data_IF_568301610360
#
_entry.id   IF_568301610360
#
_cell.length_a   1.000
_cell.length_b   1.000
_cell.length_c   1.000
_cell.angle_alpha   90.00
_cell.angle_beta   90.00
_cell.angle_gamma   90.00
#
_symmetry.space_group_name_H-M   'P 1'
#
loop_
_entity.id
_entity.type
_entity.pdbx_description
1 polymer ?
#
# COMPACT_ATOMS: atom_id res chain seq x y z
N UNK A 1 -14.46 8.75 39.28
CA UNK A 1 -14.55 8.00 37.83
C UNK A 1 -15.41 8.72 36.48
N UNK A 2 -14.42 9.44 35.15
CA UNK A 2 -15.19 9.49 34.10
C UNK A 2 -15.56 8.43 33.70
N UNK A 3 -16.95 8.56 32.91
CA UNK A 3 -17.61 7.61 32.18
C UNK A 3 -16.89 7.32 30.84
N UNK A 4 -16.46 5.77 31.00
CA UNK A 4 -15.87 6.25 29.32
C UNK A 4 -16.62 5.81 28.74
N UNK A 5 -16.32 6.94 27.49
CA UNK A 5 -17.72 6.75 26.26
C UNK A 5 -17.70 5.63 26.00
N UNK A 6 -18.49 4.99 24.88
CA UNK A 6 -18.51 3.69 24.13
C UNK A 6 -17.43 4.24 23.12
N UNK A 7 -17.00 3.26 22.79
CA UNK A 7 -15.32 3.33 21.46
C UNK A 7 -16.40 2.45 20.29
N UNK A 8 -16.67 3.07 19.19
CA UNK A 8 -17.23 2.95 17.78
C UNK A 8 -16.25 2.83 16.89
N UNK A 9 -16.36 1.61 16.30
CA UNK A 9 -15.34 1.55 15.18
C UNK A 9 -16.38 1.30 13.99
N UNK A 10 -16.06 2.66 12.77
CA UNK A 10 -16.58 2.26 11.44
C UNK A 10 -15.77 1.89 10.44
N UNK A 11 -16.60 1.45 9.47
CA UNK A 11 -16.33 1.07 8.15
C UNK A 11 -16.98 1.30 7.02
N UNK A 12 -16.75 2.41 5.90
CA UNK A 12 -17.32 2.80 5.15
C UNK A 12 -16.79 2.77 3.89
N UNK A 13 -17.72 2.66 2.58
CA UNK A 13 -16.93 1.88 0.79
C UNK A 13 -16.76 3.76 0.73
N UNK A 14 -15.55 4.37 0.54
CA UNK A 14 -15.58 5.55 0.05
C UNK A 14 -16.09 5.80 -1.70
N UNK A 15 -16.39 6.61 -2.23
CA UNK A 15 -16.38 6.73 -3.89
C UNK A 15 -15.37 7.37 -4.26
N UNK A 16 -14.84 7.06 -5.16
CA UNK A 16 -13.22 7.39 -5.61
C UNK A 16 -13.47 9.10 -6.28
N UNK A 17 -14.34 9.16 -6.36
CA UNK A 17 -14.71 10.46 -7.38
C UNK A 17 -13.84 11.97 -6.33
N UNK A 18 -13.74 11.91 -4.90
CA UNK A 18 -13.18 12.64 -3.94
C UNK A 18 -11.53 12.21 -4.23
N UNK A 19 -11.09 11.49 -5.09
CA UNK A 19 -9.56 11.07 -5.27
C UNK A 19 -8.81 12.09 -6.29
N UNK A 20 -7.59 12.76 -6.46
CA UNK A 20 -7.21 13.28 -7.76
C UNK A 20 -7.20 12.60 -8.96
N UNK A 21 -7.16 13.00 -9.99
CA UNK A 21 -7.29 12.46 -11.37
C UNK A 21 -6.26 11.53 -11.19
N UNK A 22 -4.76 11.83 -10.94
CA UNK A 22 -3.80 10.66 -10.89
C UNK A 22 -3.98 9.70 -9.47
N UNK A 23 -4.82 9.55 -8.68
CA UNK A 23 -5.24 8.36 -7.70
C UNK A 23 -6.24 7.99 -8.25
N UNK A 24 -7.17 8.57 -9.25
CA UNK A 24 -8.42 7.73 -9.56
C UNK A 24 -8.07 6.82 -11.17
N UNK A 25 -6.42 6.84 -11.45
CA UNK A 25 -5.83 5.89 -12.42
C UNK A 25 -5.26 4.94 -12.02
N UNK A 26 -4.99 5.19 -10.67
CA UNK A 26 -3.81 4.23 -9.64
C UNK A 26 -5.07 3.47 -9.01
N UNK A 27 -6.14 4.11 -9.16
CA UNK A 27 -7.18 2.76 -8.15
C UNK A 27 -8.36 2.21 -8.93
N UNK A 28 -8.72 2.95 -9.92
CA UNK A 28 -9.81 2.43 -10.78
C UNK A 28 -11.31 2.18 -10.17
N UNK A 29 -11.61 0.96 -10.50
CA UNK A 29 -12.24 0.29 -9.88
C UNK A 29 -12.73 -0.22 -8.57
N UNK A 30 -11.36 -0.61 -7.91
CA UNK A 30 -10.77 -0.99 -6.83
C UNK A 30 -12.07 -0.34 -5.67
N UNK A 31 -11.54 -1.38 -4.21
CA UNK A 31 -12.48 -0.88 -3.31
C UNK A 31 -11.38 0.26 -2.72
N UNK A 32 -12.09 1.61 -2.29
CA UNK A 32 -11.81 2.86 -0.91
C UNK A 32 -12.35 2.01 0.39
N UNK A 33 -11.86 2.08 1.27
CA UNK A 33 -12.42 1.89 2.35
C UNK A 33 -11.93 3.11 3.77
N UNK A 34 -13.20 3.89 3.82
CA UNK A 34 -12.93 4.74 5.25
C UNK A 34 -12.74 4.28 6.55
N UNK A 35 -12.04 3.78 6.97
CA UNK A 35 -12.16 3.30 8.75
C UNK A 35 -11.71 4.49 9.72
N UNK A 36 -12.79 4.71 10.69
CA UNK A 36 -12.69 5.84 11.45
C UNK A 36 -13.05 5.40 13.19
N UNK A 37 -12.60 5.69 14.18
CA UNK A 37 -12.73 5.26 15.52
C UNK A 37 -12.91 6.44 16.49
N UNK A 38 -14.16 6.52 17.03
CA UNK A 38 -14.60 7.27 18.16
C UNK A 38 -14.23 7.10 19.41
N UNK A 39 -14.62 8.03 20.50
CA UNK A 39 -15.17 7.81 21.93
C UNK A 39 -15.74 9.09 21.88
N UNK A 40 -17.18 8.38 22.07
CA UNK A 40 -17.55 9.82 21.95
C UNK A 40 -18.17 10.30 21.12
N UNK A 41 -18.02 11.42 20.98
CA UNK A 41 -18.04 12.25 19.88
C UNK A 41 -16.52 13.00 19.74
N UNK A 42 -15.31 12.25 20.57
CA UNK A 42 -13.72 12.41 20.13
C UNK A 42 -13.68 11.40 18.93
N UNK A 43 -12.97 12.20 17.48
CA UNK A 43 -12.30 11.02 16.79
C UNK A 43 -10.67 10.71 17.36
N UNK A 44 -10.51 9.13 17.43
CA UNK A 44 -9.20 8.67 17.36
C UNK A 44 -8.54 9.00 16.41
N UNK A 45 -7.49 9.54 16.36
CA UNK A 45 -6.78 9.33 15.33
C UNK A 45 -5.47 8.34 15.08
N UNK A 46 -5.09 8.29 16.44
CA UNK A 46 -4.01 6.94 16.90
C UNK A 46 -4.09 6.17 17.49
N UNK A 47 -3.85 5.08 17.09
CA UNK A 47 -4.22 3.44 17.85
C UNK A 47 -3.41 3.52 19.42
N UNK A 48 -2.21 4.25 19.47
CA UNK A 48 -1.67 4.01 20.45
C UNK A 48 -0.75 2.34 20.22
N UNK A 49 -0.54 1.80 19.62
CA UNK A 49 -0.28 0.35 19.02
C UNK A 49 -0.81 0.02 17.50
N UNK A 50 -0.68 -0.67 16.94
CA UNK A 50 -1.12 -0.99 15.73
C UNK A 50 -2.28 -2.23 15.40
N UNK A 51 -2.93 -1.67 14.48
CA UNK A 51 -4.11 -2.91 14.37
C UNK A 51 -4.05 -3.81 13.10
N UNK A 52 -4.52 -4.63 13.01
CA UNK A 52 -4.25 -5.18 11.42
C UNK A 52 -5.55 -5.40 10.70
N UNK A 53 -5.60 -4.46 9.47
CA UNK A 53 -6.69 -4.82 8.66
C UNK A 53 -6.61 -5.68 7.58
N UNK A 54 -7.91 -6.45 6.86
CA UNK A 54 -7.62 -7.17 6.23
C UNK A 54 -8.73 -6.51 5.08
N UNK A 55 -8.30 -6.15 3.66
CA UNK A 55 -9.55 -5.49 2.76
C UNK A 55 -9.88 -6.37 1.71
N UNK A 56 -10.62 -7.40 1.50
CA UNK A 56 -11.22 -8.16 0.65
C UNK A 56 -10.71 -7.84 -0.84
N UNK A 57 -10.51 -8.22 -1.66
CA UNK A 57 -10.14 -7.64 -3.22
C UNK A 57 -9.96 -9.26 -3.72
N UNK A 58 -10.43 -9.45 -4.56
CA UNK A 58 -10.12 -10.39 -5.77
C UNK A 58 -9.87 -9.96 -7.28
N UNK A 59 -8.42 -10.14 -7.29
CA UNK A 59 -7.88 -9.30 -8.63
C UNK A 59 -8.41 -9.76 -10.10
N UNK A 60 -8.01 -8.36 -10.59
CA UNK A 60 -8.72 -8.43 -12.38
C UNK A 60 -7.82 -9.75 -12.62
N UNK A 61 -8.49 -10.50 -13.77
CA UNK A 61 -7.77 -11.45 -14.43
C UNK A 61 -6.33 -10.61 -15.13
N UNK A 62 -5.18 -11.06 -15.63
CA UNK A 62 -4.46 -11.13 -15.62
C UNK A 62 -2.80 -9.93 -14.70
N UNK A 63 -3.97 -9.73 -13.45
CA UNK A 63 -3.17 -8.68 -12.32
C UNK A 63 -2.04 -9.61 -12.26
N UNK A 64 -0.79 -8.85 -11.81
CA UNK A 64 0.41 -9.13 -10.92
C UNK A 64 -0.19 -9.09 -9.74
N UNK A 65 0.40 -10.15 -8.32
CA UNK A 65 -0.27 -10.25 -7.27
C UNK A 65 1.06 -8.85 -6.69
N UNK A 66 1.99 -9.22 -6.84
CA UNK A 66 2.82 -8.13 -6.66
C UNK A 66 2.79 -6.75 -6.61
N UNK A 67 2.06 -6.62 -7.89
CA UNK A 67 1.21 -5.40 -7.92
C UNK A 67 0.46 -4.80 -7.96
N UNK A 68 -0.07 -5.31 -6.52
CA UNK A 68 -1.38 -4.73 -6.25
C UNK A 68 -0.86 -4.08 -4.52
N UNK A 69 -0.96 -3.21 -4.60
CA UNK A 69 -0.77 -1.57 -3.51
C UNK A 69 -2.05 -1.20 -2.88
N UNK A 70 -1.60 -1.04 -1.69
CA UNK A 70 -2.14 -0.51 -0.64
C UNK A 70 -1.81 1.06 -0.35
N UNK A 71 -3.15 2.31 -0.67
CA UNK A 71 -2.78 3.69 -0.65
C UNK A 71 -3.98 4.08 0.98
N UNK A 72 -3.04 4.54 1.45
CA UNK A 72 -4.06 5.64 2.26
C UNK A 72 -3.94 6.92 1.58
N UNK A 73 -5.51 7.49 1.29
CA UNK A 73 -5.68 8.92 0.84
C UNK A 73 -5.65 10.15 2.02
N UNK A 74 -4.63 10.89 1.37
CA UNK A 74 -4.15 12.09 1.86
C UNK A 74 -5.77 13.13 2.52
N UNK A 75 -5.64 14.12 2.85
CA UNK A 75 -6.74 14.67 3.10
C UNK A 75 -6.75 15.95 1.36
N UNK A 76 -6.15 15.91 0.55
CA UNK A 76 -5.74 16.62 -0.18
C UNK A 76 -6.35 15.82 -1.63
N UNK A 77 -6.68 14.33 -1.30
CA UNK A 77 -7.10 13.23 -1.82
C UNK A 77 -5.72 12.58 -3.13
N UNK A 78 -4.61 13.25 -2.38
CA UNK A 78 -3.55 12.34 -2.78
C UNK A 78 -3.00 11.04 -2.39
N UNK A 79 -2.60 10.11 -2.92
CA UNK A 79 -2.25 8.97 -2.22
C UNK A 79 -0.79 8.92 -1.42
N UNK A 80 -0.60 8.18 -0.55
CA UNK A 80 0.92 7.36 -0.19
C UNK A 80 0.99 5.90 0.17
N UNK A 81 1.60 5.35 -0.72
CA UNK A 81 1.27 3.98 -0.93
C UNK A 81 2.28 3.57 0.70
N UNK A 82 0.87 2.97 0.94
CA UNK A 82 1.13 2.23 2.27
C UNK A 82 2.08 1.02 2.10
N UNK A 83 3.53 0.98 2.29
CA UNK A 83 4.68 0.08 1.90
C UNK A 83 4.38 -1.45 2.62
N UNK A 84 3.98 -1.29 3.98
CA UNK A 84 3.69 -2.53 4.68
C UNK A 84 2.51 -3.75 3.84
N UNK A 85 1.64 -2.93 2.85
CA UNK A 85 0.00 -3.50 2.40
C UNK A 85 1.08 -4.46 1.24
N UNK A 86 0.31 -5.78 1.67
CA UNK A 86 0.37 -6.63 0.49
C UNK A 86 -1.31 -7.96 0.15
N UNK A 87 -0.94 -7.53 -0.95
CA UNK A 87 -1.83 -9.09 -1.01
C UNK A 87 -1.46 -10.44 -0.66
N UNK A 88 -2.91 -10.64 -0.15
CA UNK A 88 -2.75 -12.43 0.40
C UNK A 88 -3.73 -13.30 -0.29
N UNK A 89 -3.21 -14.27 -0.88
CA UNK A 89 -3.99 -14.67 -1.87
C UNK A 89 -4.55 -15.83 -1.22
N UNK A 90 -4.07 -16.34 0.29
CA UNK A 90 -4.93 -16.99 1.12
C UNK A 90 -6.26 -16.59 1.33
N UNK A 91 -6.10 -15.40 2.10
CA UNK A 91 -6.67 -14.76 2.51
C UNK A 91 -8.13 -14.11 1.91
N UNK A 92 -7.60 -13.82 0.32
CA UNK A 92 -8.57 -12.93 -0.43
C UNK A 92 -8.21 -11.85 -0.42
N UNK A 93 -7.25 -11.19 0.08
CA UNK A 93 -7.60 -9.74 0.44
C UNK A 93 -6.21 -8.86 0.72
N UNK A 94 -6.04 -7.73 0.39
CA UNK A 94 -4.93 -6.99 0.85
C UNK A 94 -4.82 -6.43 2.64
N UNK A 95 -3.79 -7.34 3.08
CA UNK A 95 -3.44 -7.15 4.56
C UNK A 95 -2.09 -6.51 5.07
N UNK A 96 -2.82 -5.52 5.53
CA UNK A 96 -1.51 -4.47 6.25
C UNK A 96 -1.87 -4.29 7.60
N UNK A 97 -0.61 -3.62 8.44
CA UNK A 97 -0.82 -2.85 9.52
C UNK A 97 -0.63 -1.48 9.81
N UNK A 98 -1.43 -1.04 10.55
CA UNK A 98 -1.21 0.78 10.87
C UNK A 98 -1.51 0.68 12.04
N UNK A 99 -1.06 1.93 12.33
CA UNK A 99 -1.55 2.57 13.47
C UNK A 99 -2.48 4.04 13.45
N UNK A 100 -2.89 4.68 12.88
CA UNK A 100 -3.86 5.56 12.30
C UNK A 100 -4.73 4.95 11.42
N UNK A 101 -6.29 5.86 12.17
CA UNK A 101 -7.08 5.66 10.77
C UNK A 101 -7.35 6.28 9.65
N UNK A 102 -7.83 5.93 8.74
CA UNK A 102 -7.82 6.70 7.27
C UNK A 102 -8.46 6.17 6.44
N UNK A 103 -8.81 6.80 5.37
CA UNK A 103 -9.06 6.23 4.21
C UNK A 103 -8.10 5.44 3.35
N UNK A 104 -8.38 3.90 2.65
CA UNK A 104 -7.69 3.35 2.38
C UNK A 104 -8.24 2.70 1.08
N UNK A 105 -7.32 2.73 -0.04
CA UNK A 105 -7.26 2.30 -1.42
C UNK A 105 -6.66 1.24 -1.48
N UNK A 106 -7.31 0.37 -2.39
CA UNK A 106 -6.39 -1.10 -2.93
C UNK A 106 -6.59 -0.22 -4.11
N UNK A 107 -4.76 -0.43 -4.90
CA UNK A 107 -4.90 -0.32 -5.92
C UNK A 107 -4.20 -0.95 -7.07
N UNK A 108 -3.64 -0.52 -8.14
CA UNK A 108 -2.45 -1.47 -9.08
C UNK A 108 -1.39 -0.70 -9.63
N UNK A 109 -0.30 -0.97 -9.39
CA UNK A 109 0.68 -0.15 -9.98
C UNK A 109 1.83 -0.96 -10.13
N UNK A 110 1.76 -1.62 -11.38
CA UNK A 110 2.87 -2.67 -12.38
C UNK A 110 3.80 -1.67 -12.70
N UNK A 111 5.07 -2.01 -12.56
CA UNK A 111 6.60 -1.37 -12.87
C UNK A 111 7.24 -2.54 -13.45
N UNK A 112 6.94 -2.32 -14.85
CA UNK A 112 8.19 -2.97 -15.24
C UNK A 112 9.22 -2.83 -15.31
N UNK A 113 10.42 -3.78 -16.00
CA UNK A 113 11.78 -3.18 -16.47
C UNK A 113 12.18 -4.12 -17.73
N UNK A 114 12.44 -3.32 -18.96
CA UNK A 114 12.80 -4.08 -19.76
C UNK A 114 14.22 -5.24 -19.78
N UNK A 115 14.79 -5.23 -18.94
CA UNK A 115 16.19 -5.93 -18.40
C UNK A 115 16.06 -7.07 -17.09
N UNK A 116 14.39 -6.94 -16.82
CA UNK A 116 13.81 -8.36 -16.36
C UNK A 116 13.28 -8.71 -16.67
N UNK A 117 13.48 -10.39 -17.13
CA UNK A 117 12.62 -11.53 -17.35
C UNK A 117 11.30 -11.77 -16.56
N UNK A 118 10.56 -11.88 -16.73
CA UNK A 118 9.46 -12.77 -15.82
C UNK A 118 9.85 -13.85 -15.40
N UNK A 119 10.67 -14.85 -16.04
CA UNK A 119 11.52 -15.88 -15.34
C UNK A 119 12.61 -15.53 -14.48
N UNK A 120 12.89 -14.07 -14.30
CA UNK A 120 14.54 -14.24 -13.41
C UNK A 120 13.96 -14.51 -11.81
N UNK A 121 14.79 -15.04 -11.38
CA UNK A 121 14.07 -15.63 -9.99
C UNK A 121 14.13 -14.29 -8.80
N UNK A 122 14.39 -13.20 -9.33
CA UNK A 122 14.34 -11.92 -8.70
C UNK A 122 12.56 -10.94 -9.54
N UNK A 123 12.36 -11.74 -10.57
CA UNK A 123 11.23 -10.91 -10.59
C UNK A 123 10.04 -10.26 -10.00
N UNK A 124 9.70 -11.45 -9.47
CA UNK A 124 8.99 -11.26 -8.32
C UNK A 124 9.00 -9.90 -7.23
N UNK A 125 10.22 -10.32 -6.74
CA UNK A 125 10.54 -9.63 -5.53
C UNK A 125 10.87 -8.16 -6.27
N UNK A 126 11.56 -7.74 -7.57
CA UNK A 126 11.89 -6.62 -7.98
C UNK A 126 10.23 -5.88 -8.69
N UNK A 127 9.01 -6.55 -8.99
CA UNK A 127 7.85 -6.11 -9.14
C UNK A 127 7.17 -5.63 -8.14
N UNK A 128 7.47 -6.69 -6.95
CA UNK A 128 6.73 -6.02 -5.93
C UNK A 128 7.37 -4.62 -5.07
N UNK A 129 9.04 -4.76 -4.98
CA UNK A 129 9.14 -3.40 -4.59
C UNK A 129 8.90 -2.30 -5.87
N UNK A 130 8.85 -2.47 -6.30
CA UNK A 130 9.03 -1.39 -7.72
C UNK A 130 6.99 -0.81 -7.63
N UNK A 131 6.39 -1.73 -7.69
CA UNK A 131 5.04 -1.02 -7.17
C UNK A 131 4.83 -0.49 -6.32
N UNK A 132 5.80 -0.82 -5.40
CA UNK A 132 5.53 -0.05 -4.06
C UNK A 132 6.42 1.16 -3.66
N UNK A 133 7.09 1.10 -4.85
CA UNK A 133 7.91 2.73 -4.64
C UNK A 133 9.47 2.74 -4.19
N UNK A 134 9.81 1.26 -3.62
CA UNK A 134 11.16 1.49 -3.00
C UNK A 134 12.15 1.42 -3.90
N UNK A 135 11.82 0.67 -5.16
CA UNK A 135 12.23 0.79 -6.14
C UNK A 135 12.35 1.22 -7.57
N UNK A 136 13.35 1.95 -8.36
CA UNK A 136 12.89 2.54 -9.91
C UNK A 136 13.53 2.05 -11.02
N UNK A 137 14.63 1.27 -10.72
CA UNK A 137 15.69 0.76 -11.65
C UNK A 137 16.92 2.19 -11.56
N UNK A 138 17.59 2.00 -12.46
CA UNK A 138 18.20 2.86 -12.92
C UNK A 138 17.84 3.90 -13.59
N UNK A 139 16.93 3.32 -14.70
CA UNK A 139 16.18 4.48 -15.63
C UNK A 139 14.88 3.98 -15.27
N UNK A 140 13.73 4.67 -15.55
CA UNK A 140 12.17 4.12 -16.21
C UNK A 140 11.64 2.87 -16.97
N UNK A 141 12.84 2.45 -17.44
CA UNK A 141 12.70 1.49 -17.80
C UNK A 141 13.58 0.22 -18.04
N UNK A 142 14.59 0.41 -17.26
CA UNK A 142 16.05 -0.40 -16.88
C UNK A 142 15.81 -0.23 -15.41
N UNK A 143 16.26 -1.83 -14.85
CA UNK A 143 16.72 -2.37 -13.59
C UNK A 143 17.87 -2.49 -13.35
N UNK A 144 18.46 -2.87 -14.10
CA UNK A 144 20.32 -2.87 -13.49
C UNK A 144 20.59 -4.19 -13.09
N UNK A 145 19.92 -4.93 -13.17
CA UNK A 145 20.42 -6.41 -12.21
C UNK A 145 21.40 -6.96 -12.13
N UNK A 146 22.41 -6.61 -13.06
CA UNK A 146 24.09 -7.02 -13.02
C UNK A 146 24.67 -5.42 -12.16
N UNK A 147 24.39 -4.62 -12.09
CA UNK A 147 24.79 -3.38 -12.00
C UNK A 147 25.61 -3.39 -10.20
N UNK A 148 26.86 -3.01 -10.67
CA UNK A 148 27.34 -3.10 -8.84
C UNK A 148 26.67 -2.11 -8.05
N UNK A 149 25.93 -2.16 -6.72
CA UNK A 149 25.35 -1.44 -6.07
C UNK A 149 26.48 -0.80 -5.59
N UNK A 150 26.49 0.43 -5.31
CA UNK A 150 27.08 1.89 -4.11
C UNK A 150 26.67 1.55 -3.11
N UNK A 151 27.57 1.34 -1.76
CA UNK A 151 27.25 1.79 -0.20
C UNK A 151 25.73 1.79 -0.47
N UNK A 152 26.05 3.73 -0.77
CA UNK A 152 24.69 4.36 -0.49
C UNK A 152 23.23 3.32 -1.02
N UNK A 153 23.44 3.54 -2.49
CA UNK A 153 22.37 2.83 -2.83
C UNK A 153 21.80 1.44 -2.03
N UNK A 154 23.04 0.59 -1.21
CA UNK A 154 22.42 -0.60 -0.80
C UNK A 154 21.60 0.00 0.51
N UNK A 155 22.21 0.96 1.33
CA UNK A 155 21.58 1.78 2.88
C UNK A 155 19.80 2.30 2.43
N UNK A 156 20.12 2.90 1.46
CA UNK A 156 19.00 3.44 0.96
C UNK A 156 17.83 1.98 1.06
N UNK A 157 18.11 1.35 -0.25
CA UNK A 157 17.15 0.09 -0.46
C UNK A 157 16.93 -0.83 0.92
N UNK A 158 18.17 -0.38 1.96
CA UNK A 158 17.92 -1.41 3.18
C UNK A 158 16.63 -0.42 4.47
N UNK A 159 16.99 0.73 4.13
CA UNK A 159 15.95 1.60 4.83
C UNK A 159 14.49 1.57 4.03
N UNK A 160 14.15 2.07 3.45
CA UNK A 160 13.02 1.41 2.66
C UNK A 160 12.54 -0.20 2.92
N UNK A 161 13.64 -1.00 2.88
CA UNK A 161 12.95 -2.39 3.27
C UNK A 161 12.71 -1.96 4.92
N UNK A 162 13.61 -1.55 5.60
CA UNK A 162 13.18 -1.86 7.05
C UNK A 162 11.75 -1.15 7.19
N UNK A 163 11.10 -0.05 6.78
CA UNK A 163 9.63 0.13 6.65
C UNK A 163 8.35 -0.40 6.12
N UNK A 164 8.84 -1.55 5.32
CA UNK A 164 7.51 -2.70 5.26
C UNK A 164 7.73 -3.94 6.36
N UNK A 165 8.16 -4.05 7.35
CA UNK A 165 8.64 -4.48 8.39
C UNK A 165 7.49 -4.31 9.54
N UNK A 166 7.33 -2.66 9.66
CA UNK A 166 6.91 -2.02 10.60
C UNK A 166 4.79 -2.21 10.45
#
# INVERSE_FOLDING_TARGET
GASAGAVTVTVAQADTTSLSEAAQALVGDRPVYQFSVTSGATAISSLGGTATVSIPYTPAEGEDLNAIVLYYVRDDGSLETVINGRYDAEAGAVVFTTTHFSDYAVGYNKVGFTDVADSAWYADAVSYLAARGVTGGTTATIFSPDATLTRGQFVTLLLKLMTLRR
#
